data_IF_098002614046
#
_entry.id   IF_098002614046
#
_cell.length_a   1.000
_cell.length_b   1.000
_cell.length_c   1.000
_cell.angle_alpha   90.00
_cell.angle_beta   90.00
_cell.angle_gamma   90.00
#
_symmetry.space_group_name_H-M   'P 1'
#
loop_
_entity.id
_entity.type
_entity.pdbx_description
1 polymer ?
#
# COMPACT_ATOMS: atom_id res chain seq x y z
N UNK A 1 -42.22 -43.80 -23.58
CA UNK A 1 -41.70 -44.03 -22.14
C UNK A 1 -40.44 -43.00 -22.44
N UNK A 2 -40.69 -42.08 -21.63
CA UNK A 2 -39.54 -40.65 -21.57
C UNK A 2 -39.61 -40.49 -19.88
N UNK A 3 -38.42 -40.39 -19.13
CA UNK A 3 -38.82 -40.88 -18.05
C UNK A 3 -39.41 -39.09 -16.63
N UNK A 4 -40.41 -38.97 -16.67
CA UNK A 4 -41.36 -38.75 -15.41
C UNK A 4 -40.34 -38.57 -14.19
N UNK A 5 -39.17 -37.71 -14.00
CA UNK A 5 -38.86 -36.55 -12.64
C UNK A 5 -37.80 -35.91 -13.01
N UNK A 6 -37.65 -34.72 -13.10
CA UNK A 6 -37.48 -33.53 -12.79
C UNK A 6 -37.19 -32.99 -11.67
N UNK A 7 -36.12 -33.13 -10.31
CA UNK A 7 -36.05 -32.41 -9.15
C UNK A 7 -35.87 -31.44 -9.17
N UNK A 8 -36.25 -30.13 -9.71
CA UNK A 8 -36.13 -28.58 -9.59
C UNK A 8 -37.45 -28.58 -9.81
N UNK A 9 -38.51 -28.88 -9.02
CA UNK A 9 -40.20 -27.84 -9.17
C UNK A 9 -39.88 -27.36 -7.81
N UNK A 10 -40.10 -26.23 -8.29
CA UNK A 10 -39.94 -24.89 -7.21
C UNK A 10 -41.26 -25.24 -6.09
N UNK A 11 -41.18 -25.61 -5.40
CA UNK A 11 -42.03 -25.43 -4.21
C UNK A 11 -41.84 -24.24 -3.57
N UNK A 12 -40.70 -23.41 -3.15
CA UNK A 12 -40.80 -21.86 -2.93
C UNK A 12 -41.95 -21.34 -3.29
N UNK A 13 -42.38 -20.95 -4.14
CA UNK A 13 -43.23 -20.09 -4.81
C UNK A 13 -44.65 -20.06 -4.82
N UNK A 14 -45.02 -21.40 -4.35
CA UNK A 14 -46.54 -21.93 -3.58
C UNK A 14 -46.99 -21.54 -2.16
N UNK A 15 -45.44 -21.54 -1.97
CA UNK A 15 -45.09 -21.39 0.00
C UNK A 15 -45.72 -20.29 0.08
N UNK A 16 -44.68 -19.02 -0.80
CA UNK A 16 -44.89 -17.67 -0.92
C UNK A 16 -46.31 -17.28 -1.23
N UNK A 17 -46.98 -17.98 -2.06
CA UNK A 17 -48.55 -17.82 -2.64
C UNK A 17 -49.62 -17.58 -1.70
N UNK A 18 -49.00 -18.45 -0.57
CA UNK A 18 -50.57 -18.47 0.41
C UNK A 18 -50.31 -18.43 1.36
N UNK A 19 -48.72 -17.76 2.26
CA UNK A 19 -48.32 -16.80 2.66
C UNK A 19 -48.83 -15.26 2.53
N UNK A 20 -48.69 -14.71 1.42
CA UNK A 20 -49.56 -13.39 0.55
C UNK A 20 -51.29 -13.76 1.00
N UNK A 21 -52.02 -14.62 0.48
CA UNK A 21 -53.07 -14.42 0.87
C UNK A 21 -53.74 -14.58 2.22
N UNK A 22 -52.47 -15.25 3.12
CA UNK A 22 -53.43 -15.00 4.67
C UNK A 22 -53.35 -13.55 5.42
N UNK A 23 -52.79 -12.63 4.09
CA UNK A 23 -52.77 -11.25 5.06
C UNK A 23 -52.99 -10.31 4.28
N UNK A 24 -54.01 -10.09 4.01
CA UNK A 24 -54.76 -9.58 3.05
C UNK A 24 -55.46 -7.94 3.78
N UNK A 25 -54.96 -7.75 4.65
CA UNK A 25 -55.28 -6.31 5.13
C UNK A 25 -53.81 -6.06 5.89
N UNK A 26 -52.76 -6.12 5.29
CA UNK A 26 -51.56 -5.51 5.94
C UNK A 26 -51.48 -3.98 4.57
N UNK A 27 -51.75 -2.87 6.11
CA UNK A 27 -51.72 -1.17 5.45
C UNK A 27 -49.85 -1.58 4.55
N UNK A 28 -50.12 -1.07 2.93
CA UNK A 28 -49.18 -0.72 2.37
C UNK A 28 -48.93 1.02 2.86
N UNK A 29 -48.02 1.38 3.16
CA UNK A 29 -47.82 2.47 3.43
C UNK A 29 -47.13 3.32 1.74
N UNK A 30 -47.61 3.75 1.34
CA UNK A 30 -47.11 4.27 -0.18
C UNK A 30 -46.36 5.66 0.29
N UNK A 31 -45.17 6.10 0.16
CA UNK A 31 -44.14 7.04 -0.14
C UNK A 31 -44.31 7.66 -1.04
N UNK A 32 -45.37 8.72 -0.64
CA UNK A 32 -45.63 10.22 -2.18
C UNK A 32 -44.64 10.83 -1.45
N UNK A 33 -43.56 10.82 -2.57
CA UNK A 33 -42.67 12.31 -2.59
C UNK A 33 -43.29 13.50 -2.73
N UNK A 34 -43.29 15.12 -1.55
CA UNK A 34 -43.82 15.82 -1.86
C UNK A 34 -42.79 16.70 -0.99
N UNK A 35 -42.76 17.76 -2.06
CA UNK A 35 -41.43 18.98 -1.18
C UNK A 35 -42.45 19.55 0.25
N UNK A 36 -41.27 19.69 1.27
CA UNK A 36 -41.52 21.07 2.45
C UNK A 36 -40.44 21.78 2.41
N UNK A 37 -41.27 22.55 2.09
CA UNK A 37 -40.59 24.35 2.59
C UNK A 37 -40.91 24.34 4.17
N UNK A 38 -40.02 24.71 5.58
CA UNK A 38 -40.38 24.88 6.71
C UNK A 38 -41.68 26.16 7.46
N UNK A 39 -42.26 25.36 7.81
CA UNK A 39 -43.54 26.08 8.84
C UNK A 39 -43.16 25.75 10.25
N UNK A 40 -43.30 26.55 10.83
CA UNK A 40 -42.85 27.16 12.51
C UNK A 40 -43.81 26.31 13.16
N UNK A 41 -44.04 26.09 14.16
CA UNK A 41 -44.70 25.84 15.62
C UNK A 41 -44.31 25.74 16.81
N UNK A 42 -44.72 26.42 17.36
CA UNK A 42 -43.73 26.37 18.94
C UNK A 42 -44.94 25.80 19.98
N UNK A 43 -44.70 25.59 21.40
CA UNK A 43 -45.37 25.30 22.28
C UNK A 43 -45.83 23.97 23.02
N UNK A 44 -45.47 22.94 24.15
CA UNK A 44 -45.31 23.11 25.33
C UNK A 44 -45.45 21.73 26.17
N UNK A 45 -44.62 22.00 27.29
CA UNK A 45 -45.36 21.08 28.43
C UNK A 45 -45.14 19.48 28.36
N UNK A 46 -44.52 18.78 29.00
CA UNK A 46 -44.62 17.98 30.42
C UNK A 46 -45.71 17.11 30.56
N UNK A 47 -45.10 15.37 30.24
CA UNK A 47 -45.75 14.78 31.15
C UNK A 47 -44.97 13.87 31.80
N UNK A 48 -44.80 12.94 32.93
CA UNK A 48 -44.16 12.17 33.53
C UNK A 48 -43.45 10.79 32.83
N UNK A 49 -42.45 10.17 33.22
CA UNK A 49 -42.24 9.09 33.01
C UNK A 49 -42.98 7.76 33.64
N UNK A 50 -44.00 6.95 33.64
CA UNK A 50 -44.32 6.09 34.82
C UNK A 50 -44.01 4.58 33.71
N UNK A 51 -43.16 3.91 33.80
CA UNK A 51 -42.59 2.60 33.79
C UNK A 51 -43.24 1.75 32.90
N UNK A 52 -42.63 1.51 31.67
CA UNK A 52 -43.25 -0.07 30.79
C UNK A 52 -42.02 -0.11 29.96
N UNK A 53 -41.33 -1.89 29.76
CA UNK A 53 -40.64 -1.86 28.79
C UNK A 53 -38.85 -1.65 29.25
N UNK A 54 -38.35 -2.31 29.82
CA UNK A 54 -36.81 -2.32 30.30
C UNK A 54 -36.72 -3.83 29.41
N UNK A 55 -37.27 -4.19 28.38
CA UNK A 55 -36.83 -5.23 27.65
C UNK A 55 -36.62 -5.01 26.04
N UNK A 56 -37.13 -3.46 25.63
CA UNK A 56 -36.91 -3.24 24.14
C UNK A 56 -35.41 -2.51 24.09
N UNK A 57 -34.60 -2.27 25.22
CA UNK A 57 -33.53 -1.63 25.18
C UNK A 57 -32.23 -2.53 24.89
N UNK A 58 -32.69 -3.94 25.11
CA UNK A 58 -31.73 -5.15 24.56
C UNK A 58 -30.87 -5.87 23.39
N UNK A 59 -32.25 -5.46 22.28
CA UNK A 59 -32.40 -5.90 21.13
C UNK A 59 -31.71 -4.36 20.40
N UNK A 60 -32.06 -3.60 20.63
CA UNK A 60 -30.86 -2.16 20.03
C UNK A 60 -29.59 -2.17 20.24
N UNK A 61 -29.30 -2.82 21.84
CA UNK A 61 -27.91 -2.53 21.98
C UNK A 61 -27.53 -4.16 21.40
N UNK A 62 -27.90 -5.01 20.63
CA UNK A 62 -27.49 -5.96 19.77
C UNK A 62 -27.23 -5.78 19.07
N UNK A 63 -28.53 -5.01 17.88
CA UNK A 63 -28.12 -4.38 16.41
C UNK A 63 -27.38 -3.64 16.72
N UNK A 64 -27.03 -2.54 17.59
CA UNK A 64 -25.92 -1.77 17.90
C UNK A 64 -24.39 -2.35 17.94
N UNK A 65 -24.54 -3.68 18.76
CA UNK A 65 -23.45 -4.66 18.83
C UNK A 65 -22.60 -4.75 17.59
N UNK A 66 -23.62 -5.00 16.42
CA UNK A 66 -22.99 -5.03 15.19
C UNK A 66 -22.13 -3.79 14.58
N UNK A 67 -22.43 -2.86 15.82
CA UNK A 67 -20.80 -2.00 15.28
C UNK A 67 -19.49 -2.50 15.87
N UNK A 68 -18.77 -3.17 14.90
CA UNK A 68 -17.67 -3.59 14.60
C UNK A 68 -17.13 -3.85 15.63
N UNK A 69 -16.78 -4.93 16.99
CA UNK A 69 -16.09 -5.26 17.97
C UNK A 69 -14.58 -5.19 17.05
N UNK A 70 -13.98 -3.98 17.64
CA UNK A 70 -12.29 -3.41 17.52
C UNK A 70 -11.62 -5.15 17.64
N UNK A 71 -11.58 -5.99 16.81
CA UNK A 71 -10.66 -6.97 16.69
C UNK A 71 -9.61 -6.86 17.18
N UNK A 72 -8.80 -7.58 18.23
CA UNK A 72 -7.68 -6.84 19.28
C UNK A 72 -6.68 -7.46 17.99
N UNK A 73 -5.66 -6.26 18.01
CA UNK A 73 -4.45 -6.38 16.54
C UNK A 73 -3.91 -7.42 16.47
N UNK A 74 -3.45 -8.57 17.23
CA UNK A 74 -3.50 -9.86 17.49
C UNK A 74 -4.26 -10.87 17.02
N UNK A 75 -5.29 -10.83 16.72
CA UNK A 75 -6.10 -12.23 16.51
C UNK A 75 -5.76 -11.91 14.98
N UNK A 76 -6.14 -13.83 14.47
CA UNK A 76 -5.90 -13.80 12.65
C UNK A 76 -7.10 -12.94 12.32
N UNK A 77 -8.30 -12.88 12.95
CA UNK A 77 -8.90 -12.32 12.29
C UNK A 77 -8.95 -10.44 11.91
N UNK A 78 -7.75 -9.84 12.35
CA UNK A 78 -7.71 -8.49 12.58
C UNK A 78 -7.04 -8.17 11.09
N UNK A 79 -5.92 -9.49 10.50
CA UNK A 79 -4.98 -9.73 9.65
C UNK A 79 -5.65 -9.95 8.48
N UNK A 80 -6.24 -10.82 8.60
CA UNK A 80 -7.70 -11.74 7.46
C UNK A 80 -8.76 -10.26 6.55
N UNK A 81 -8.80 -9.29 7.69
CA UNK A 81 -9.12 -8.15 6.94
C UNK A 81 -8.30 -7.47 6.59
N UNK A 82 -7.01 -7.38 6.09
CA UNK A 82 -6.27 -6.22 5.72
C UNK A 82 -5.65 -7.21 4.41
N UNK A 83 -5.93 -8.65 4.43
CA UNK A 83 -5.60 -9.92 3.24
C UNK A 83 -6.87 -10.04 2.41
N UNK A 84 -7.96 -9.82 2.98
CA UNK A 84 -9.71 -9.64 1.94
C UNK A 84 -9.65 -8.29 1.47
N UNK A 85 -9.41 -8.39 -0.06
CA UNK A 85 -9.19 -7.39 -0.96
C UNK A 85 -9.52 -7.83 -2.04
N UNK A 86 -10.33 -6.93 -2.80
CA UNK A 86 -10.84 -7.52 -4.09
C UNK A 86 -9.38 -6.83 -4.94
N UNK A 87 -9.13 -7.99 -6.49
CA UNK A 87 -8.40 -7.50 -7.47
C UNK A 87 -8.38 -6.05 -8.21
N UNK A 88 -9.73 -5.92 -8.38
CA UNK A 88 -10.28 -3.92 -8.48
C UNK A 88 -9.69 -2.96 -7.82
N UNK A 89 -9.85 -3.55 -6.50
CA UNK A 89 -9.28 -2.28 -5.52
C UNK A 89 -7.62 -2.10 -5.06
N UNK A 90 -7.00 -3.43 -5.91
CA UNK A 90 -5.70 -3.10 -6.01
C UNK A 90 -5.22 -2.67 -7.50
N UNK A 91 -5.99 -2.48 -8.29
CA UNK A 91 -5.57 -2.10 -9.42
C UNK A 91 -5.82 -0.46 -9.43
N UNK A 92 -6.83 -0.27 -8.95
CA UNK A 92 -6.81 1.21 -8.69
C UNK A 92 -5.90 2.24 -8.03
N UNK A 93 -5.80 1.26 -6.89
CA UNK A 93 -4.90 1.89 -5.80
C UNK A 93 -3.43 1.48 -6.59
N UNK A 94 -2.74 0.95 -7.39
CA UNK A 94 -1.30 1.06 -8.22
C UNK A 94 -1.91 1.89 -9.42
N UNK A 95 -3.01 2.01 -9.92
CA UNK A 95 -2.93 3.10 -11.03
C UNK A 95 -2.97 4.72 -10.22
N UNK A 96 -3.30 4.56 -9.14
CA UNK A 96 -3.56 6.13 -8.50
C UNK A 96 -2.42 6.03 -7.70
N UNK A 97 -1.72 5.29 -7.37
CA UNK A 97 0.22 5.54 -7.14
C UNK A 97 1.08 5.63 -8.21
N UNK A 98 0.77 5.15 -9.61
CA UNK A 98 1.74 5.60 -10.70
C UNK A 98 1.07 6.66 -11.02
N UNK A 99 -0.18 7.36 -11.56
CA UNK A 99 -0.25 8.76 -11.73
C UNK A 99 -1.06 9.71 -10.48
N UNK A 100 -0.05 10.36 -10.16
CA UNK A 100 -0.32 11.50 -8.80
C UNK A 100 -1.44 12.58 -9.55
N UNK A 101 -3.00 12.29 -9.67
CA UNK A 101 -3.60 13.49 -9.82
C UNK A 101 -3.73 14.73 -9.22
N UNK A 102 -3.09 16.30 -9.10
CA UNK A 102 -3.13 16.79 -8.24
C UNK A 102 -4.73 17.43 -7.77
N UNK A 103 -4.87 17.11 -6.45
CA UNK A 103 -5.79 17.83 -5.70
C UNK A 103 -6.90 16.39 -5.34
N UNK A 104 -6.50 15.14 -4.87
CA UNK A 104 -7.21 13.93 -4.60
C UNK A 104 -5.71 13.52 -3.99
N UNK A 105 -5.79 13.54 -2.42
CA UNK A 105 -4.77 12.81 -1.55
C UNK A 105 -5.38 11.35 -1.23
N UNK A 106 -4.45 10.36 -1.57
CA UNK A 106 -4.80 9.14 -1.85
C UNK A 106 -4.72 8.43 -0.49
N UNK A 107 -5.03 8.57 0.60
CA UNK A 107 -5.34 8.27 1.56
C UNK A 107 -6.95 8.36 1.74
N UNK A 108 -7.30 9.46 1.16
CA UNK A 108 -8.48 10.07 1.34
C UNK A 108 -9.38 9.61 0.26
N UNK A 109 -8.94 9.06 -0.65
CA UNK A 109 -9.72 8.54 -1.95
C UNK A 109 -10.01 7.11 -2.03
N UNK A 110 -8.26 6.53 -1.25
CA UNK A 110 -8.55 5.08 -1.69
C UNK A 110 -8.08 3.96 -0.66
N UNK A 111 -8.23 4.82 0.21
CA UNK A 111 -7.65 4.13 1.89
C UNK A 111 -8.90 3.78 2.78
N UNK A 112 -9.73 5.18 2.97
CA UNK A 112 -10.34 5.73 4.14
C UNK A 112 -11.23 4.37 4.24
N UNK A 113 -11.76 3.46 3.53
CA UNK A 113 -12.62 2.67 3.76
C UNK A 113 -12.44 0.99 4.16
N UNK A 114 -11.28 0.83 3.64
CA UNK A 114 -10.06 -0.31 3.95
C UNK A 114 -9.05 -0.32 3.63
N UNK A 115 -7.43 0.33 4.83
CA UNK A 115 -6.80 -0.45 4.48
C UNK A 115 -6.01 -1.75 4.59
N UNK A 116 -5.28 -2.21 3.19
CA UNK A 116 -4.48 -3.27 2.93
C UNK A 116 -3.10 -3.90 2.79
N UNK A 117 -2.68 -4.89 3.21
CA UNK A 117 -1.65 -5.31 3.34
C UNK A 117 -1.27 -6.21 2.32
N UNK A 118 -1.92 -6.47 1.30
CA UNK A 118 -2.09 -7.63 0.24
C UNK A 118 -1.42 -7.05 -0.71
N UNK A 119 -1.64 -5.89 -1.31
CA UNK A 119 -1.42 -5.29 -2.35
C UNK A 119 0.43 -4.77 -2.21
N UNK A 120 0.71 -3.80 -1.21
CA UNK A 120 2.06 -3.64 -0.80
C UNK A 120 2.78 -4.55 -0.64
N UNK A 121 2.67 -5.72 -0.10
CA UNK A 121 3.28 -7.18 0.41
C UNK A 121 3.62 -7.91 -1.18
N UNK A 122 2.87 -7.67 -1.84
CA UNK A 122 3.09 -8.58 -3.42
C UNK A 122 3.82 -7.87 -4.29
N UNK A 123 3.38 -6.38 -4.45
CA UNK A 123 4.18 -4.78 -4.76
C UNK A 123 5.88 -5.05 -4.44
N UNK A 124 6.26 -5.26 -2.98
CA UNK A 124 7.56 -5.65 -2.49
C UNK A 124 8.20 -6.64 -3.15
N UNK A 125 7.19 -8.30 -3.49
CA UNK A 125 7.95 -9.08 -3.42
C UNK A 125 8.51 -9.08 -4.99
N UNK A 126 7.21 -8.75 -5.73
CA UNK A 126 7.68 -8.69 -7.08
C UNK A 126 8.75 -7.51 -7.32
N UNK A 127 8.79 -6.58 -7.09
CA UNK A 127 10.03 -5.95 -7.04
C UNK A 127 11.47 -6.25 -6.85
N UNK A 128 11.81 -6.92 -5.60
CA UNK A 128 12.31 -7.68 -4.49
C UNK A 128 13.10 -8.56 -6.35
N UNK A 129 12.12 -9.44 -6.45
CA UNK A 129 13.00 -10.08 -7.51
C UNK A 129 13.15 -9.55 -8.94
N UNK A 130 12.04 -8.81 -9.57
CA UNK A 130 12.96 -8.05 -10.40
C UNK A 130 14.15 -7.04 -10.13
N UNK A 131 14.15 -7.12 -9.26
CA UNK A 131 15.72 -5.94 -9.31
C UNK A 131 16.66 -7.41 -9.38
N UNK A 132 16.65 -8.48 -8.38
CA UNK A 132 17.28 -9.59 -8.20
C UNK A 132 17.58 -9.94 -9.99
N UNK A 133 16.25 -10.09 -10.55
CA UNK A 133 16.80 -10.97 -12.06
C UNK A 133 17.30 -9.82 -13.05
N UNK A 134 16.59 -8.58 -13.21
CA UNK A 134 17.18 -8.12 -13.77
C UNK A 134 18.40 -7.39 -13.87
N UNK A 135 18.81 -6.88 -12.48
CA UNK A 135 20.77 -7.06 -12.35
C UNK A 135 21.40 -8.47 -12.91
N UNK A 136 21.24 -9.31 -12.50
CA UNK A 136 22.00 -10.48 -13.24
C UNK A 136 22.03 -10.33 -14.73
N UNK A 137 20.46 -10.44 -15.20
CA UNK A 137 20.96 -9.62 -16.62
C UNK A 137 21.37 -9.09 -17.22
N UNK A 138 21.23 -7.98 -16.79
CA UNK A 138 22.00 -6.74 -16.60
C UNK A 138 23.79 -6.98 -16.80
N UNK A 139 24.04 -7.50 -16.13
CA UNK A 139 25.53 -8.87 -15.31
C UNK A 139 25.80 -9.08 -16.46
N UNK A 140 25.13 -10.24 -16.90
CA UNK A 140 25.41 -10.94 -18.03
C UNK A 140 25.55 -10.10 -19.52
N UNK A 141 24.31 -9.23 -19.68
CA UNK A 141 24.55 -8.56 -21.47
C UNK A 141 26.04 -7.41 -21.42
N UNK A 142 25.92 -7.08 -19.87
CA UNK A 142 27.48 -6.48 -20.11
C UNK A 142 28.54 -6.89 -20.54
N UNK A 143 28.67 -8.16 -20.19
CA UNK A 143 29.55 -8.99 -20.36
C UNK A 143 29.94 -9.97 -21.49
N UNK A 144 28.47 -9.81 -22.02
CA UNK A 144 28.17 -11.05 -23.54
C UNK A 144 29.82 -10.56 -24.11
N UNK A 145 30.07 -11.69 -24.61
CA UNK A 145 31.34 -11.63 -25.55
C UNK A 145 32.84 -11.52 -24.86
N UNK A 146 32.84 -11.49 -23.96
CA UNK A 146 34.18 -11.29 -22.88
C UNK A 146 34.67 -12.83 -23.06
N UNK A 147 36.13 -13.44 -23.64
CA UNK A 147 36.53 -14.55 -23.41
C UNK A 147 36.87 -15.12 -22.13
N UNK A 148 37.36 -13.75 -21.26
CA UNK A 148 38.02 -14.63 -20.10
C UNK A 148 36.75 -14.24 -18.72
N UNK A 149 35.30 -13.93 -18.68
CA UNK A 149 34.11 -14.08 -18.45
C UNK A 149 33.72 -15.17 -17.70
N UNK A 150 33.63 -16.17 -16.60
CA UNK A 150 32.59 -16.74 -16.72
C UNK A 150 31.63 -16.22 -15.60
N UNK A 151 30.28 -16.44 -16.17
CA UNK A 151 29.17 -15.88 -15.57
C UNK A 151 28.67 -16.97 -14.14
N UNK A 152 28.48 -16.40 -13.20
CA UNK A 152 28.14 -17.23 -11.84
C UNK A 152 27.08 -16.34 -11.57
N UNK A 153 25.76 -16.68 -10.91
CA UNK A 153 24.60 -15.92 -11.15
C UNK A 153 24.61 -15.54 -9.26
N UNK A 154 24.71 -14.36 -9.14
CA UNK A 154 24.42 -14.19 -7.63
C UNK A 154 23.67 -13.56 -7.08
N UNK A 155 23.13 -15.06 -6.61
CA UNK A 155 22.27 -15.24 -5.60
C UNK A 155 21.80 -14.40 -4.43
N UNK A 156 22.81 -13.96 -4.06
CA UNK A 156 22.71 -12.99 -2.66
C UNK A 156 22.29 -11.79 -3.01
N UNK A 157 22.06 -10.88 -4.29
CA UNK A 157 21.15 -10.12 -4.79
C UNK A 157 19.34 -10.04 -4.20
N UNK A 158 19.37 -11.44 -4.27
CA UNK A 158 18.02 -11.43 -3.94
C UNK A 158 17.50 -11.51 -2.10
N UNK A 159 18.29 -11.56 -1.10
CA UNK A 159 18.43 -10.94 -0.36
C UNK A 159 18.62 -9.41 0.28
N UNK A 160 19.62 -9.68 -0.22
CA UNK A 160 19.85 -7.71 -0.27
C UNK A 160 19.05 -7.03 -0.88
N UNK A 161 18.42 -7.15 -1.69
CA UNK A 161 17.05 -6.87 -2.40
C UNK A 161 16.10 -6.74 -1.44
N UNK A 162 16.04 -8.13 -0.67
CA UNK A 162 14.39 -8.07 0.01
C UNK A 162 14.96 -7.45 1.41
N UNK A 163 16.06 -7.47 1.73
CA UNK A 163 16.15 -6.19 3.24
C UNK A 163 16.21 -4.94 2.41
N UNK A 164 17.01 -4.75 1.95
CA UNK A 164 16.31 -3.16 1.35
C UNK A 164 15.01 -2.55 1.07
N UNK A 165 14.65 -3.62 0.29
CA UNK A 165 13.53 -3.26 -0.08
C UNK A 165 11.92 -3.07 1.35
N UNK A 166 11.89 -4.61 1.95
CA UNK A 166 11.30 -4.43 2.93
C UNK A 166 11.50 -3.71 4.15
N UNK A 167 12.99 -3.34 4.34
CA UNK A 167 13.08 -2.38 5.78
C UNK A 167 12.76 -0.79 4.86
N UNK A 168 12.72 -0.90 3.80
CA UNK A 168 12.29 1.07 3.23
C UNK A 168 10.55 0.69 3.78
N UNK A 169 10.14 -0.61 3.09
CA UNK A 169 8.97 -0.57 2.98
C UNK A 169 7.86 -0.47 4.97
N UNK A 170 8.64 -0.97 5.52
CA UNK A 170 8.44 -1.19 6.84
C UNK A 170 8.92 -0.09 7.96
N UNK A 171 9.82 -0.35 8.11
CA UNK A 171 11.06 1.18 8.93
C UNK A 171 10.76 2.00 8.54
N UNK A 172 10.65 2.93 7.74
CA UNK A 172 10.39 4.40 7.26
C UNK A 172 8.73 4.41 7.64
N UNK A 173 7.96 3.78 7.51
CA UNK A 173 6.39 4.12 7.92
C UNK A 173 6.72 4.03 9.24
N UNK A 174 7.22 3.42 10.07
CA UNK A 174 7.24 3.04 11.48
C UNK A 174 7.86 4.13 12.32
N UNK A 175 8.96 4.72 11.53
CA UNK A 175 9.81 6.09 12.26
C UNK A 175 8.90 6.95 12.02
N UNK A 176 8.17 7.48 10.92
CA UNK A 176 7.32 8.24 10.70
C UNK A 176 6.55 7.98 11.10
N UNK A 177 5.41 7.18 11.50
CA UNK A 177 4.53 6.77 12.55
C UNK A 177 4.78 7.15 13.74
N UNK A 178 5.63 6.85 14.64
CA UNK A 178 6.54 6.84 16.12
C UNK A 178 6.55 7.99 16.01
N UNK A 179 7.29 9.15 15.27
CA UNK A 179 7.73 10.29 15.02
C UNK A 179 6.44 11.15 15.48
N UNK A 180 5.88 10.88 14.40
CA UNK A 180 3.91 11.38 14.34
C UNK A 180 3.12 11.21 15.74
N UNK A 181 3.40 10.05 16.10
CA UNK A 181 2.85 9.64 17.54
C UNK A 181 3.35 10.81 19.04
N UNK A 182 4.65 10.50 18.53
CA UNK A 182 5.49 11.26 20.09
C UNK A 182 4.89 12.47 20.27
N UNK A 183 5.03 13.57 18.75
CA UNK A 183 4.30 14.60 18.64
C UNK A 183 2.91 15.18 18.85
N UNK A 184 2.27 14.43 18.69
CA UNK A 184 0.59 14.60 18.48
C UNK A 184 0.22 13.91 20.06
N UNK A 185 0.87 13.86 21.07
CA UNK A 185 0.21 14.01 22.65
C UNK A 185 -0.79 14.84 22.48
N UNK A 186 -1.28 15.88 21.76
CA UNK A 186 -1.69 16.83 21.70
C UNK A 186 -3.20 17.24 20.33
N UNK A 187 -2.98 16.26 19.76
CA UNK A 187 -4.34 16.55 18.22
C UNK A 187 -4.63 15.19 17.71
N UNK A 188 -5.15 14.50 18.64
CA UNK A 188 -6.11 13.05 18.24
C UNK A 188 -6.99 13.06 17.12
N UNK A 189 -7.94 14.14 16.96
CA UNK A 189 -9.00 14.29 16.33
C UNK A 189 -9.09 14.74 14.65
N UNK A 190 -8.61 15.56 14.09
CA UNK A 190 -8.08 15.48 12.82
C UNK A 190 -7.89 14.71 11.45
N UNK A 191 -6.57 14.10 11.94
CA UNK A 191 -5.94 12.90 10.68
C UNK A 191 -5.11 11.95 11.79
N UNK A 192 -6.02 10.79 12.20
CA UNK A 192 -5.82 9.76 12.59
C UNK A 192 -5.11 8.67 11.91
N UNK A 193 -4.15 9.16 10.70
CA UNK A 193 -3.61 7.72 9.99
C UNK A 193 -3.26 6.51 10.59
N UNK A 194 -3.56 5.50 10.85
CA UNK A 194 -3.43 4.33 11.08
C UNK A 194 -1.94 3.85 10.96
N UNK A 195 -1.44 3.29 11.56
CA UNK A 195 -0.05 2.87 10.75
C UNK A 195 -0.10 1.96 9.60
N UNK A 196 -1.07 0.93 9.52
CA UNK A 196 -0.92 0.35 8.41
C UNK A 196 -1.35 0.70 6.90
N UNK A 197 -2.06 2.55 7.48
CA UNK A 197 -2.05 3.07 6.07
C UNK A 197 -1.30 3.74 5.49
N UNK A 198 -0.11 4.29 6.44
CA UNK A 198 1.40 4.67 6.03
C UNK A 198 1.94 4.06 5.64
N UNK A 199 2.04 2.34 5.92
CA UNK A 199 2.35 1.26 5.31
C UNK A 199 1.98 1.10 3.56
N UNK A 200 0.34 0.85 3.65
CA UNK A 200 -0.05 0.57 2.80
C UNK A 200 0.20 1.86 1.37
N UNK A 201 0.67 3.39 1.65
CA UNK A 201 0.97 4.22 0.85
C UNK A 201 2.19 3.87 0.77
N UNK A 202 3.29 3.44 1.47
CA UNK A 202 4.69 3.36 1.12
C UNK A 202 5.04 2.02 0.42
N UNK A 203 3.92 1.38 0.30
CA UNK A 203 4.36 0.03 -0.45
C UNK A 203 3.98 -0.21 -1.68
N UNK A 204 2.56 0.82 -1.94
CA UNK A 204 1.80 1.30 -3.18
C UNK A 204 2.69 2.36 -4.22
N UNK A 205 3.69 3.00 -2.97
CA UNK A 205 4.64 4.33 -3.70
C UNK A 205 5.11 3.65 -4.68
N UNK A 206 6.06 2.11 -4.33
CA UNK A 206 6.90 1.29 -4.91
C UNK A 206 6.65 0.55 -6.13
N UNK A 207 5.31 0.55 -6.40
CA UNK A 207 4.89 -0.19 -7.64
C UNK A 207 5.59 0.76 -8.84
N UNK A 208 5.79 1.49 -8.63
CA UNK A 208 6.29 2.73 -10.34
C UNK A 208 7.81 2.01 -10.47
N UNK A 209 8.57 1.57 -9.10
CA UNK A 209 9.69 1.39 -9.44
C UNK A 209 9.89 -0.36 -10.24
N UNK A 210 8.41 -1.00 -10.37
CA UNK A 210 8.52 -2.25 -11.08
C UNK A 210 8.71 -2.32 -12.39
N UNK A 211 8.65 -1.35 -13.17
CA UNK A 211 8.86 -1.85 -14.97
C UNK A 211 9.93 -0.35 -14.80
N UNK A 212 10.06 0.12 -13.80
CA UNK A 212 12.00 1.29 -14.24
C UNK A 212 12.77 0.31 -13.98
N UNK A 213 13.15 -0.53 -12.89
CA UNK A 213 14.15 -1.89 -12.83
C UNK A 213 13.48 -2.97 -13.87
N UNK A 214 13.04 -3.39 -14.46
CA UNK A 214 12.99 -3.69 -15.78
C UNK A 214 13.80 -3.36 -17.35
N UNK A 215 13.21 -2.03 -16.70
CA UNK A 215 14.17 -0.77 -18.25
C UNK A 215 15.94 -0.71 -17.99
N UNK A 216 16.17 -0.62 -17.13
CA UNK A 216 17.21 -0.66 -16.14
C UNK A 216 17.93 -2.14 -16.79
N UNK A 217 17.65 -2.98 -17.57
CA UNK A 217 18.24 -4.60 -17.90
C UNK A 217 19.16 -4.04 -19.03
N UNK A 218 18.59 -2.70 -19.86
CA UNK A 218 19.34 -2.38 -20.90
C UNK A 218 20.75 -1.40 -20.37
N UNK A 219 21.65 -2.03 -20.61
CA UNK A 219 23.39 -0.54 -20.50
C UNK A 219 23.29 0.04 -21.17
N UNK A 220 22.41 1.23 -21.29
CA UNK A 220 22.49 2.72 -21.24
C UNK A 220 21.99 3.33 -20.17
N UNK A 221 23.05 4.32 -20.01
CA UNK A 221 23.37 5.26 -18.84
C UNK A 221 22.59 6.29 -19.17
N UNK A 222 22.31 6.93 -19.82
CA UNK A 222 20.82 7.68 -19.78
C UNK A 222 19.64 7.49 -19.52
N UNK A 223 19.42 6.23 -19.99
CA UNK A 223 18.00 5.76 -19.96
C UNK A 223 18.11 5.29 -18.51
N UNK A 224 18.72 5.08 -18.04
CA UNK A 224 18.90 4.52 -16.56
C UNK A 224 18.87 6.04 -15.46
N UNK A 225 19.42 6.95 -15.89
CA UNK A 225 19.16 8.20 -14.88
C UNK A 225 18.05 8.54 -15.12
N UNK A 226 17.10 9.09 -16.64
CA UNK A 226 16.14 9.27 -17.01
C UNK A 226 14.68 8.94 -16.11
N UNK A 227 15.11 7.44 -16.25
CA UNK A 227 14.06 6.13 -15.48
C UNK A 227 14.34 6.22 -14.38
N UNK A 228 15.27 6.78 -13.65
CA UNK A 228 15.34 6.91 -12.15
C UNK A 228 14.76 8.44 -11.45
N UNK A 229 14.93 9.10 -12.36
CA UNK A 229 14.25 10.90 -12.43
C UNK A 229 12.74 10.96 -12.76
N UNK A 230 12.42 9.86 -12.93
CA UNK A 230 10.79 9.23 -13.50
C UNK A 230 9.99 8.94 -12.58
N UNK A 231 10.76 8.05 -12.03
CA UNK A 231 9.90 7.10 -10.70
C UNK A 231 9.92 7.63 -9.61
N UNK A 232 11.08 8.58 -9.41
CA UNK A 232 11.92 9.41 -8.13
C UNK A 232 10.56 10.50 -8.10
N UNK A 233 9.98 11.41 -9.12
CA UNK A 233 9.33 11.98 -8.88
C UNK A 233 7.87 11.35 -9.01
N UNK A 234 7.60 10.30 -9.77
CA UNK A 234 6.02 9.62 -9.81
C UNK A 234 6.08 9.04 -8.13
N UNK A 235 6.92 8.91 -7.91
CA UNK A 235 6.89 7.80 -5.94
C UNK A 235 6.57 8.79 -5.36
N UNK A 236 7.57 9.99 -5.26
CA UNK A 236 8.00 10.59 -4.15
C UNK A 236 7.04 11.77 -4.05
N UNK A 237 6.19 11.95 -5.27
CA UNK A 237 5.47 13.13 -5.62
C UNK A 237 3.89 12.53 -4.74
N UNK A 238 4.21 11.28 -4.86
CA UNK A 238 2.72 10.35 -4.29
C UNK A 238 2.97 10.57 -2.54
N UNK A 239 3.54 10.14 -2.23
CA UNK A 239 4.36 10.41 -0.87
C UNK A 239 4.52 11.57 -0.36
N UNK A 240 4.78 12.57 -1.17
CA UNK A 240 4.60 14.11 -0.79
C UNK A 240 3.16 14.42 -0.69
N UNK A 241 2.27 14.48 -1.74
CA UNK A 241 0.88 14.85 -1.77
C UNK A 241 0.12 13.99 -0.50
N UNK A 242 0.26 13.21 -0.31
CA UNK A 242 0.22 12.12 0.80
C UNK A 242 0.07 12.89 2.24
N UNK A 243 1.09 13.27 2.48
CA UNK A 243 1.15 13.65 3.94
C UNK A 243 1.54 15.03 3.89
N UNK A 244 1.77 15.75 2.86
CA UNK A 244 1.79 17.38 2.71
C UNK A 244 0.10 17.77 3.89
N UNK A 245 -0.99 17.18 3.66
CA UNK A 245 -2.24 17.64 4.55
C UNK A 245 -1.94 17.50 6.25
N UNK A 246 -0.92 16.02 6.38
CA UNK A 246 -0.79 15.71 7.98
C UNK A 246 0.03 17.11 8.80
N UNK A 247 0.96 17.26 8.12
CA UNK A 247 2.22 17.88 8.45
C UNK A 247 1.60 19.62 8.22
N UNK A 248 1.32 20.20 7.03
CA UNK A 248 0.84 21.39 6.68
C UNK A 248 0.81 22.81 8.12
N UNK A 249 0.21 22.15 8.85
CA UNK A 249 -0.18 22.88 10.70
C UNK A 249 0.41 22.48 11.00
N UNK A 250 1.80 22.47 10.70
CA UNK A 250 2.82 22.59 11.47
C UNK A 250 3.94 23.62 11.79
N UNK A 251 4.98 23.85 12.40
CA UNK A 251 6.03 24.83 12.37
C UNK A 251 6.75 24.33 10.95
N UNK A 252 7.16 25.64 10.34
CA UNK A 252 7.73 25.19 9.15
C UNK A 252 8.96 24.36 9.24
N UNK A 253 9.81 24.63 10.04
CA UNK A 253 10.87 23.82 10.34
C UNK A 253 10.63 21.76 10.16
N UNK A 254 9.66 21.88 10.99
CA UNK A 254 8.99 20.40 11.31
C UNK A 254 8.57 19.98 9.86
N UNK A 255 7.93 20.77 9.29
CA UNK A 255 7.63 20.45 8.11
C UNK A 255 8.45 20.15 6.60
N UNK A 256 9.25 21.30 6.80
CA UNK A 256 11.08 20.57 6.00
C UNK A 256 11.93 19.60 6.12
N UNK A 257 11.79 19.02 7.35
CA UNK A 257 12.15 18.33 8.03
C UNK A 257 11.43 16.56 7.39
N UNK A 258 10.71 16.38 8.09
CA UNK A 258 9.58 15.19 7.44
C UNK A 258 9.40 15.37 6.00
N UNK A 259 9.24 16.34 5.04
CA UNK A 259 9.33 16.30 3.81
C UNK A 259 10.85 15.84 3.03
N UNK A 260 11.71 16.71 4.23
CA UNK A 260 13.27 16.13 3.15
C UNK A 260 13.51 14.87 3.52
N UNK A 261 12.96 14.54 4.78
CA UNK A 261 13.46 13.16 5.23
C UNK A 261 12.45 11.86 3.84
N UNK A 262 12.04 12.04 3.30
CA UNK A 262 10.36 11.34 2.95
C UNK A 262 11.34 11.36 1.66
N UNK A 263 11.94 12.60 1.13
CA UNK A 263 12.79 12.61 -0.45
C UNK A 263 13.84 12.10 -0.30
N UNK A 264 14.54 12.36 0.57
CA UNK A 264 15.79 12.08 0.68
C UNK A 264 16.01 10.28 0.44
N UNK A 265 14.96 9.52 1.13
CA UNK A 265 15.05 8.00 1.61
C UNK A 265 14.88 7.92 0.20
N UNK A 266 13.10 8.03 -0.42
CA UNK A 266 13.12 7.54 -1.86
C UNK A 266 14.00 7.57 -2.78
N UNK A 267 14.86 8.89 -2.91
CA UNK A 267 16.42 8.84 -3.34
C UNK A 267 17.12 8.18 -2.86
N UNK A 268 17.67 7.94 -1.88
CA UNK A 268 18.42 6.88 -1.37
C UNK A 268 18.13 5.46 -1.91
N UNK A 269 17.14 4.81 -2.08
CA UNK A 269 16.15 3.71 -2.35
C UNK A 269 16.57 3.60 -3.66
N UNK A 270 16.29 4.79 -4.51
CA UNK A 270 16.24 4.14 -6.11
C UNK A 270 17.85 4.40 -6.74
N UNK A 271 18.57 5.57 -6.05
CA UNK A 271 20.44 5.12 -6.69
C UNK A 271 20.38 4.16 -5.80
N UNK A 272 20.46 3.89 -4.31
CA UNK A 272 21.36 2.75 -3.72
C UNK A 272 20.67 1.16 -5.11
N UNK A 273 19.65 1.23 -5.37
CA UNK A 273 19.31 -0.13 -6.34
C UNK A 273 19.98 -0.09 -7.29
N UNK A 274 19.69 1.81 -7.77
CA UNK A 274 21.16 1.52 -9.18
C UNK A 274 22.46 1.49 -8.96
N UNK A 275 23.04 1.96 -8.18
CA UNK A 275 24.31 1.82 -8.04
C UNK A 275 24.29 0.20 -7.43
N UNK A 276 23.89 -0.62 -6.32
CA UNK A 276 24.21 -1.65 -6.41
C UNK A 276 24.11 -2.43 -7.32
N UNK A 277 22.73 -2.79 -7.83
CA UNK A 277 22.31 -4.02 -8.73
C UNK A 277 23.02 -3.69 -10.18
N UNK A 278 23.17 -2.38 -10.78
CA UNK A 278 22.97 -2.45 -11.92
C UNK A 278 24.24 -1.19 -11.98
N UNK A 279 25.38 -0.81 -11.59
CA UNK A 279 26.76 -0.29 -11.61
C UNK A 279 27.67 -1.62 -11.55
N UNK A 280 28.31 -1.17 -12.72
CA UNK A 280 29.84 -2.15 -12.93
C UNK A 280 30.65 -2.00 -11.68
N UNK A 281 30.54 -3.31 -11.13
CA UNK A 281 32.33 -3.28 -10.29
C UNK A 281 32.99 -3.08 -11.40
N UNK A 282 34.02 -1.89 -10.93
CA UNK A 282 34.58 -0.89 -11.32
C UNK A 282 36.31 -2.21 -11.22
N UNK A 283 36.77 -2.66 -12.18
CA UNK A 283 37.59 -3.79 -12.10
C UNK A 283 38.90 -2.99 -11.21
N UNK A 284 38.89 -3.59 -10.05
CA UNK A 284 40.33 -3.04 -9.59
C UNK A 284 41.41 -2.71 -9.98
N UNK A 285 42.20 -1.57 -9.91
CA UNK A 285 43.52 -1.56 -11.10
C UNK A 285 44.38 -3.03 -10.42
N UNK A 286 44.07 -3.53 -11.54
CA UNK A 286 45.17 -5.10 -11.66
C UNK A 286 46.73 -4.17 -10.57
N UNK A 287 46.78 -4.68 -9.52
CA UNK A 287 48.09 -4.61 -8.71
C UNK A 287 48.89 -4.25 -10.24
N UNK A 288 49.69 -3.33 -10.04
CA UNK A 288 50.83 -3.09 -10.28
C UNK A 288 52.40 -3.62 -9.75
N UNK A 289 52.00 -3.78 -8.89
CA UNK A 289 52.86 -4.39 -7.75
C UNK A 289 53.63 -5.82 -8.29
N UNK A 290 52.89 -6.83 -8.38
CA UNK A 290 53.31 -8.03 -9.12
C UNK A 290 54.19 -8.37 -10.43
N UNK A 291 54.54 -6.92 -10.96
CA UNK A 291 55.75 -7.02 -11.86
C UNK A 291 57.07 -6.25 -11.51
N UNK A 292 57.10 -5.77 -10.48
CA UNK A 292 58.61 -5.61 -10.10
C UNK A 292 59.52 -5.76 -9.48
N UNK A 293 58.28 -7.10 -8.75
CA UNK A 293 59.54 -7.91 -7.80
C UNK A 293 59.85 -9.44 -8.63
N UNK A 294 60.86 -8.99 -9.87
CA UNK A 294 61.30 -10.42 -10.42
C UNK A 294 63.07 -9.57 -10.80
N UNK A 295 62.78 -7.78 -10.76
CA UNK A 295 63.94 -8.04 -12.18
C UNK A 295 65.39 -6.84 -10.51
N UNK A 296 65.42 -7.79 -9.14
CA UNK A 296 66.67 -7.22 -8.37
C UNK A 296 66.89 -8.02 -7.39
N UNK A 297 67.52 -9.26 -8.16
CA UNK A 297 68.63 -9.74 -7.02
C UNK A 297 70.03 -9.20 -8.02
N UNK A 298 70.90 -8.00 -6.83
CA UNK A 298 72.02 -8.14 -7.56
C UNK A 298 73.03 -8.85 -7.64
N UNK A 299 74.31 -8.39 -8.55
CA UNK A 299 75.69 -9.80 -8.97
C UNK A 299 76.69 -9.41 -7.68
N UNK A 300 77.72 -10.61 -7.70
CA UNK A 300 79.07 -10.50 -7.11
C UNK A 300 79.02 -11.10 -6.09
N UNK A 301 80.08 -12.17 -5.85
CA UNK A 301 81.65 -12.44 -6.77
C UNK A 301 81.71 -13.50 -6.77
#
# INVERSE_FOLDING_TARGET
>A
MASTNDPFQFQEFEEAGNLLEANRNATTISIEDDDIIPEKQRQAAGFSPDDEDALASDDKTELLSGLKKSVPFWTFEYYQRLFDVETHHVKERIIGSVLPWPGKNFIHVYLRKTPDLYGPFWICTTLVFAIAISGNISNFLVHLGKPNYKYTPEFQKVTIAATAIFSYAWLVPLALWGFLLWRNNKIINLVSYSFMEIVCVYGYSLAIYIPAVVLWILPYEWLRWCTIVVALCLSGSVLVMTFWPAVREDHPKVIIAIMSAIVVLNVLLAVGCKTYFFSKPQALPADKSAAIEVTKAPSTT
#
